data_IF_823376493795
#
_entry.id   IF_823376493795
#
_cell.length_a   1.000
_cell.length_b   1.000
_cell.length_c   1.000
_cell.angle_alpha   90.00
_cell.angle_beta   90.00
_cell.angle_gamma   90.00
#
_symmetry.space_group_name_H-M   'P 1'
#
loop_
_entity.id
_entity.type
_entity.pdbx_description
1 polymer ?
#
# COMPACT_ATOMS: atom_id res chain seq x y z
N UNK A 1 -0.05 2.19 21.49
CA UNK A 1 -1.38 1.99 20.97
C UNK A 1 -1.09 1.29 19.13
N UNK A 2 -2.17 0.33 19.11
CA UNK A 2 -2.23 -0.15 17.82
C UNK A 2 -2.37 1.02 16.43
N UNK A 3 -1.31 0.69 15.18
CA UNK A 3 -1.80 1.37 14.22
C UNK A 3 -2.55 0.70 13.77
N UNK A 4 -3.35 1.54 13.07
CA UNK A 4 -4.50 1.42 12.01
C UNK A 4 -4.16 0.98 10.63
N UNK A 5 -4.92 -0.02 10.04
CA UNK A 5 -4.12 -0.56 8.60
C UNK A 5 -5.41 0.39 7.41
N UNK A 6 -4.51 0.60 6.48
CA UNK A 6 -5.52 1.14 5.45
C UNK A 6 -5.00 0.82 4.20
N UNK A 7 -5.86 -0.45 2.93
CA UNK A 7 -5.52 -0.57 1.82
C UNK A 7 -6.02 0.57 1.05
N UNK A 8 -4.97 0.85 0.12
CA UNK A 8 -4.67 1.77 -0.89
C UNK A 8 -4.33 0.94 -2.37
N UNK A 9 -5.79 0.97 -2.99
CA UNK A 9 -5.87 0.63 -4.65
C UNK A 9 -5.40 1.41 -5.41
N UNK A 10 -4.73 0.88 -6.31
CA UNK A 10 -3.93 1.86 -7.19
C UNK A 10 -2.96 3.21 -6.78
N UNK A 11 -2.36 2.50 -6.19
CA UNK A 11 -1.35 3.50 -5.12
C UNK A 11 -0.18 3.90 -6.57
N UNK A 12 0.11 3.12 -7.43
CA UNK A 12 1.06 3.28 -8.50
C UNK A 12 0.71 4.42 -9.38
N UNK A 13 -0.53 5.25 -9.02
CA UNK A 13 -1.49 6.30 -9.51
C UNK A 13 -1.30 7.60 -8.67
N UNK A 14 -0.76 9.15 -9.56
CA UNK A 14 -1.18 10.32 -8.69
C UNK A 14 -1.82 10.42 -7.55
N UNK A 15 -2.96 10.04 -7.60
CA UNK A 15 -3.87 9.95 -6.20
C UNK A 15 -3.74 9.12 -5.38
N UNK A 16 -3.34 7.73 -5.50
CA UNK A 16 -3.37 7.07 -4.97
C UNK A 16 -1.65 7.02 -3.76
N UNK A 17 -0.82 7.37 -4.80
CA UNK A 17 0.16 7.63 -3.90
C UNK A 17 0.38 9.30 -3.18
N UNK A 18 -0.19 10.24 -3.48
CA UNK A 18 -0.64 11.29 -2.74
C UNK A 18 -1.49 10.60 -1.19
N UNK A 19 -2.79 9.90 -1.54
CA UNK A 19 -3.41 9.11 -0.14
C UNK A 19 -2.60 8.86 0.62
N UNK A 20 -1.90 7.52 0.29
CA UNK A 20 0.04 7.00 0.50
C UNK A 20 0.39 7.77 1.65
N UNK A 21 0.82 8.92 1.35
CA UNK A 21 1.46 9.60 1.74
C UNK A 21 0.98 10.39 3.15
N UNK A 22 -0.26 10.73 2.93
CA UNK A 22 -1.01 11.27 3.48
C UNK A 22 -1.43 10.64 5.11
N UNK A 23 -1.83 9.41 4.46
CA UNK A 23 -1.94 8.20 5.86
C UNK A 23 -0.50 7.77 6.67
N UNK A 24 0.67 7.73 5.62
CA UNK A 24 1.66 7.36 6.28
C UNK A 24 2.31 8.83 7.37
N UNK A 25 2.42 10.16 6.90
CA UNK A 25 2.30 11.25 7.74
C UNK A 25 1.30 10.95 9.11
N UNK A 26 0.21 10.42 9.09
CA UNK A 26 -0.97 9.93 10.28
C UNK A 26 -0.38 8.89 10.82
N UNK A 27 0.85 8.10 10.94
CA UNK A 27 0.88 6.90 11.63
C UNK A 27 0.25 5.84 10.93
N UNK A 28 -0.19 5.70 10.29
CA UNK A 28 -0.77 4.27 9.34
C UNK A 28 -0.37 3.53 8.86
N UNK A 29 -0.52 2.03 9.02
CA UNK A 29 0.44 1.50 8.07
C UNK A 29 -0.91 1.09 7.14
N UNK A 30 0.10 0.69 5.55
CA UNK A 30 -0.13 1.03 4.60
C UNK A 30 -0.09 -0.56 3.77
N UNK A 31 -0.97 -0.63 2.79
CA UNK A 31 -0.93 -1.81 1.92
C UNK A 31 -1.04 -1.11 0.84
N UNK A 32 -0.50 -1.32 -0.13
CA UNK A 32 -0.60 -0.54 -1.48
C UNK A 32 -0.51 -1.49 -2.52
N UNK A 33 -1.56 -1.39 -3.25
CA UNK A 33 -1.89 -2.26 -4.69
C UNK A 33 -1.78 -1.69 -5.69
N UNK A 34 -1.32 -2.01 -6.38
CA UNK A 34 -1.20 -1.16 -7.95
C UNK A 34 -0.83 -2.64 -8.59
N UNK A 35 -0.78 -2.14 -10.28
CA UNK A 35 -0.38 -2.85 -11.27
C UNK A 35 1.48 -2.30 -11.76
N UNK A 36 2.10 -1.14 -11.52
CA UNK A 36 3.87 -1.25 -11.26
C UNK A 36 4.41 -1.29 -9.98
N UNK A 37 4.87 -2.57 -10.11
CA UNK A 37 6.03 -2.73 -9.00
C UNK A 37 6.67 -1.70 -9.41
N UNK A 38 7.63 -1.52 -9.96
CA UNK A 38 8.65 -0.63 -9.68
C UNK A 38 8.13 0.83 -9.17
N UNK A 39 7.32 1.61 -9.47
CA UNK A 39 6.49 2.89 -9.09
C UNK A 39 5.93 2.25 -7.53
N UNK A 40 5.31 1.02 -7.02
CA UNK A 40 4.99 0.82 -5.74
C UNK A 40 6.20 0.95 -4.63
N UNK A 41 7.00 0.38 -5.36
CA UNK A 41 8.33 -0.21 -4.27
C UNK A 41 9.19 1.49 -3.98
N UNK A 42 9.19 2.18 -5.06
CA UNK A 42 9.59 3.59 -5.33
C UNK A 42 8.78 4.39 -3.83
N UNK A 43 7.38 4.37 -4.19
CA UNK A 43 6.55 5.03 -2.94
C UNK A 43 6.55 4.45 -1.56
N UNK A 44 6.67 2.97 -1.58
CA UNK A 44 7.33 1.86 -0.77
C UNK A 44 8.41 2.78 0.24
N UNK A 45 9.27 2.94 -0.30
CA UNK A 45 10.94 3.38 0.27
C UNK A 45 11.05 4.79 0.55
N UNK A 46 10.45 5.97 -0.18
CA UNK A 46 9.73 7.22 0.04
C UNK A 46 9.24 7.05 1.51
N UNK A 47 7.74 6.20 1.39
CA UNK A 47 7.13 6.34 3.07
C UNK A 47 7.98 5.81 4.24
N UNK A 48 8.81 4.96 3.98
CA UNK A 48 9.74 4.27 4.65
C UNK A 48 10.63 5.21 5.26
N UNK A 49 11.49 5.97 4.39
CA UNK A 49 12.26 7.19 4.84
C UNK A 49 11.95 8.01 5.52
N UNK A 50 11.29 8.68 4.44
CA UNK A 50 10.41 9.99 5.16
C UNK A 50 9.41 10.16 6.57
N UNK A 51 8.66 9.23 6.85
CA UNK A 51 8.10 8.70 7.59
C UNK A 51 7.63 7.87 8.35
N UNK A 52 8.54 6.34 8.41
CA UNK A 52 9.00 5.71 9.43
C UNK A 52 7.81 4.70 9.24
N UNK A 53 7.00 4.86 7.87
CA UNK A 53 5.68 3.93 7.84
C UNK A 53 5.48 2.34 7.63
N UNK A 54 5.14 1.70 8.15
CA UNK A 54 5.01 -0.01 7.92
C UNK A 54 4.38 0.05 6.43
N UNK A 55 4.59 -0.22 5.68
CA UNK A 55 4.14 -0.32 4.16
C UNK A 55 4.37 -1.97 3.81
N UNK A 56 3.56 -2.07 2.98
CA UNK A 56 3.30 -3.73 2.41
C UNK A 56 2.79 -3.63 1.13
N UNK A 57 3.02 -4.46 0.04
CA UNK A 57 2.79 -4.18 -1.01
C UNK A 57 1.91 -5.47 -1.64
N UNK A 58 1.00 -5.56 -1.95
CA UNK A 58 -0.07 -6.72 -2.73
C UNK A 58 -0.05 -6.17 -4.16
N UNK A 59 1.04 -7.11 -4.71
CA UNK A 59 0.83 -7.11 -6.01
C UNK A 59 0.15 -8.19 -7.11
N UNK A 60 -1.53 -7.75 -7.52
CA UNK A 60 -2.67 -8.31 -7.84
C UNK A 60 -3.88 -7.81 -8.63
N UNK A 61 -4.34 -7.93 -9.55
CA UNK A 61 -5.60 -7.48 -9.81
C UNK A 61 -6.52 -7.61 -9.48
N UNK A 62 -6.85 -6.02 -9.18
CA UNK A 62 -8.31 -6.01 -8.54
C UNK A 62 -9.69 -7.06 -9.15
N UNK A 63 -9.33 -7.04 -10.56
CA UNK A 63 -10.09 -7.77 -11.10
C UNK A 63 -10.55 -9.44 -11.21
N UNK A 64 -9.81 -9.71 -10.81
CA UNK A 64 -9.25 -11.20 -9.97
C UNK A 64 -9.99 -11.21 -8.26
N UNK A 65 -11.13 -11.69 -8.03
CA UNK A 65 -11.17 -11.81 -7.15
C UNK A 65 -10.81 -13.06 -6.13
N UNK A 66 -10.12 -13.53 -6.97
CA UNK A 66 -9.77 -15.45 -6.23
C UNK A 66 -8.15 -14.62 -5.43
N UNK A 67 -7.73 -14.26 -6.52
CA UNK A 67 -6.18 -14.05 -6.25
C UNK A 67 -6.21 -12.48 -5.12
N UNK A 68 -7.27 -11.66 -5.38
CA UNK A 68 -7.04 -10.62 -4.30
C UNK A 68 -7.73 -11.20 -3.31
N UNK A 69 -8.31 -11.90 -3.05
CA UNK A 69 -8.51 -12.99 -1.56
C UNK A 69 -7.74 -13.36 -0.98
N UNK A 70 -6.93 -14.47 -1.77
CA UNK A 70 -5.56 -15.13 -1.82
C UNK A 70 -4.71 -14.16 -1.16
N UNK A 71 -4.74 -12.66 -1.71
CA UNK A 71 -3.62 -12.32 -1.03
C UNK A 71 -3.90 -11.68 -0.15
N UNK A 72 -5.26 -10.99 0.27
CA UNK A 72 -5.76 -10.86 1.58
C UNK A 72 -5.09 -11.47 2.54
N UNK A 73 -5.77 -13.16 2.65
CA UNK A 73 -5.45 -13.90 3.27
C UNK A 73 -4.15 -14.12 4.05
N UNK A 74 -3.14 -13.52 2.67
CA UNK A 74 -1.81 -13.65 3.44
C UNK A 74 -1.23 -12.94 4.20
N UNK A 75 -1.98 -12.10 4.17
CA UNK A 75 -1.48 -11.02 5.42
C UNK A 75 -1.02 -11.19 6.57
N UNK A 76 0.25 -10.63 7.35
CA UNK A 76 0.23 -11.02 8.78
C UNK A 76 -1.12 -10.36 9.75
#
# INVERSE_FOLDING_TARGET
MEKKIVLITGASSGIGEGCARKFAMNGYRLILNGRNVEKLNAVKKELLEKYGADVYLLLFDVRDRQAAHAALESLP
#
